data_IF_344808356925
#
_entry.id   IF_344808356925
#
_cell.length_a   1.000
_cell.length_b   1.000
_cell.length_c   1.000
_cell.angle_alpha   90.00
_cell.angle_beta   90.00
_cell.angle_gamma   90.00
#
_symmetry.space_group_name_H-M   'P 1'
#
loop_
_entity.id
_entity.type
_entity.pdbx_description
1 polymer ?
#
# COMPACT_ATOMS: atom_id res chain seq x y z
N UNK A 1 -16.28 -25.02 -16.55
CA UNK A 1 -15.99 -25.23 -14.89
C UNK A 1 -17.06 -26.22 -14.11
N UNK A 2 -16.62 -27.10 -13.30
CA UNK A 2 -17.43 -28.33 -12.76
C UNK A 2 -18.34 -27.50 -11.78
N UNK A 3 -19.13 -28.15 -10.69
CA UNK A 3 -20.04 -27.25 -9.53
C UNK A 3 -19.25 -26.55 -8.39
N UNK A 4 -18.40 -27.26 -7.90
CA UNK A 4 -17.15 -26.55 -7.04
C UNK A 4 -16.71 -25.67 -7.35
N UNK A 5 -16.27 -25.25 -8.98
CA UNK A 5 -15.86 -24.00 -9.70
C UNK A 5 -16.74 -22.84 -9.69
N UNK A 6 -17.94 -23.37 -9.80
CA UNK A 6 -19.00 -22.24 -10.17
C UNK A 6 -19.33 -22.07 -8.61
N UNK A 7 -19.23 -22.50 -7.55
CA UNK A 7 -19.77 -22.24 -6.34
C UNK A 7 -18.74 -21.23 -5.49
N UNK A 8 -17.41 -21.41 -5.69
CA UNK A 8 -15.61 -20.46 -5.80
C UNK A 8 -16.27 -19.68 -6.18
N UNK A 9 -16.38 -19.42 -7.51
CA UNK A 9 -16.84 -18.43 -8.66
C UNK A 9 -17.91 -17.23 -7.88
N UNK A 10 -19.18 -17.81 -7.34
CA UNK A 10 -20.31 -17.23 -7.37
C UNK A 10 -20.31 -16.78 -5.84
N UNK A 11 -19.33 -17.40 -4.68
CA UNK A 11 -19.56 -16.61 -3.65
C UNK A 11 -18.47 -15.39 -3.49
N UNK A 12 -17.43 -15.67 -4.62
CA UNK A 12 -16.19 -14.67 -4.60
C UNK A 12 -17.13 -13.47 -5.39
N UNK A 13 -17.61 -13.39 -6.43
CA UNK A 13 -18.30 -12.43 -7.02
C UNK A 13 -19.58 -11.75 -6.41
N UNK A 14 -19.42 -12.18 -4.97
CA UNK A 14 -20.46 -11.36 -3.99
C UNK A 14 -19.36 -11.04 -3.29
N UNK A 15 -18.28 -11.41 -3.02
CA UNK A 15 -17.53 -10.09 -2.44
C UNK A 15 -16.62 -9.23 -2.66
N UNK A 16 -16.49 -9.11 -4.32
CA UNK A 16 -16.64 -8.49 -5.39
C UNK A 16 -17.52 -7.02 -5.55
N UNK A 17 -18.63 -7.62 -5.44
CA UNK A 17 -19.69 -6.68 -5.48
C UNK A 17 -20.06 -5.86 -4.24
N UNK A 18 -20.19 -6.65 -2.92
CA UNK A 18 -20.04 -5.69 -1.64
C UNK A 18 -19.24 -5.08 -1.33
N UNK A 19 -17.88 -5.44 -2.09
CA UNK A 19 -17.01 -4.49 -1.47
C UNK A 19 -16.86 -3.33 -1.65
N UNK A 20 -17.60 -3.14 -2.99
CA UNK A 20 -17.38 -2.08 -4.35
C UNK A 20 -17.86 -0.64 -3.99
N UNK A 21 -18.72 -0.37 -2.61
CA UNK A 21 -19.05 0.80 -2.45
C UNK A 21 -18.03 1.03 -1.18
N UNK A 22 -17.47 0.38 -0.54
CA UNK A 22 -16.34 0.70 -0.05
C UNK A 22 -14.86 1.62 -0.20
N UNK A 23 -14.89 2.60 -0.14
CA UNK A 23 -13.61 3.69 -0.50
C UNK A 23 -13.60 4.54 0.76
N UNK A 24 -12.39 3.72 1.17
CA UNK A 24 -11.35 3.69 2.34
C UNK A 24 -11.64 5.60 2.43
N UNK A 25 -10.83 5.69 1.33
CA UNK A 25 -9.38 7.04 1.23
C UNK A 25 -10.36 8.63 0.81
N UNK A 26 -11.99 8.23 0.06
CA UNK A 26 -12.56 8.97 0.24
C UNK A 26 -14.12 9.08 1.58
N UNK A 27 -13.80 8.32 2.14
CA UNK A 27 -14.73 8.10 3.15
C UNK A 27 -13.84 9.24 4.50
N UNK A 28 -12.64 8.57 4.55
CA UNK A 28 -11.46 9.36 5.65
C UNK A 28 -11.35 11.08 5.64
N UNK A 29 -11.18 11.24 4.12
CA UNK A 29 -10.45 12.38 4.10
C UNK A 29 -11.20 13.72 4.53
N UNK A 30 -10.17 14.46 5.06
CA UNK A 30 -10.72 16.30 5.28
C UNK A 30 -10.72 17.14 3.46
N UNK A 31 -12.07 18.01 4.02
CA UNK A 31 -11.92 18.87 2.29
C UNK A 31 -11.25 19.26 2.63
N UNK A 32 -11.25 20.64 1.61
CA UNK A 32 -10.40 21.90 1.03
C UNK A 32 -10.52 22.82 2.00
N UNK A 33 -11.61 23.13 2.57
CA UNK A 33 -12.22 24.29 3.59
C UNK A 33 -10.95 23.94 4.89
N UNK A 34 -10.80 22.61 5.03
CA UNK A 34 -10.21 22.27 6.53
C UNK A 34 -8.48 22.85 6.52
N UNK A 35 -8.52 22.89 4.84
CA UNK A 35 -6.93 23.34 4.26
C UNK A 35 -6.46 24.27 3.98
N UNK A 36 -7.54 24.86 3.89
CA UNK A 36 -7.51 26.69 3.46
C UNK A 36 -7.69 27.31 4.62
N UNK A 37 -8.62 26.84 6.04
CA UNK A 37 -8.50 27.63 7.17
C UNK A 37 -7.53 27.75 7.94
N UNK A 38 -6.66 25.92 7.85
CA UNK A 38 -5.53 25.75 8.59
C UNK A 38 -4.23 26.52 8.18
N UNK A 39 -3.80 26.74 6.74
CA UNK A 39 -2.76 27.28 6.22
C UNK A 39 -3.08 29.10 6.08
N UNK A 40 -4.17 29.64 6.58
CA UNK A 40 -4.47 30.79 6.47
C UNK A 40 -4.13 31.36 7.89
N UNK A 41 -4.86 30.08 9.09
CA UNK A 41 -3.86 30.31 10.13
C UNK A 41 -2.73 30.09 10.28
N UNK A 42 -1.85 30.06 9.51
CA UNK A 42 -0.52 29.68 9.67
C UNK A 42 -0.15 28.49 10.14
N UNK A 43 -0.74 27.29 10.33
CA UNK A 43 -0.55 26.18 11.09
C UNK A 43 -0.10 26.40 12.46
N UNK A 44 -1.23 27.31 12.67
CA UNK A 44 -0.80 27.48 14.71
C UNK A 44 -2.23 26.87 15.40
N UNK A 45 -3.13 27.11 14.63
CA UNK A 45 -4.39 26.36 15.00
C UNK A 45 -4.85 25.05 14.85
N UNK A 46 -5.06 24.13 15.65
CA UNK A 46 -5.47 22.53 15.11
C UNK A 46 -6.74 23.27 14.80
N UNK A 47 -6.59 21.89 13.03
CA UNK A 47 -7.99 21.62 12.35
C UNK A 47 -9.06 21.56 13.47
N UNK A 48 -9.99 22.49 12.75
CA UNK A 48 -11.73 22.14 13.35
C UNK A 48 -12.11 20.80 13.38
N UNK A 49 -11.64 19.56 13.17
CA UNK A 49 -12.07 18.32 13.17
C UNK A 49 -12.81 17.36 14.06
N UNK A 50 -13.75 17.14 13.73
CA UNK A 50 -14.26 16.20 15.56
C UNK A 50 -15.02 15.16 14.81
N UNK A 51 -15.75 14.46 15.89
CA UNK A 51 -17.01 13.33 15.69
C UNK A 51 -18.47 13.89 14.92
N UNK A 52 -18.43 15.32 15.35
CA UNK A 52 -19.94 16.35 14.94
C UNK A 52 -19.92 16.15 13.15
N UNK A 53 -18.12 16.55 12.80
CA UNK A 53 -17.70 16.93 11.35
C UNK A 53 -17.63 15.47 10.43
N UNK A 54 -17.47 14.34 11.12
CA UNK A 54 -17.49 13.42 10.41
C UNK A 54 -19.12 12.84 10.28
N UNK A 55 -20.17 13.45 11.36
CA UNK A 55 -21.66 13.01 11.61
C UNK A 55 -22.26 13.68 10.21
N UNK A 56 -22.31 14.97 9.70
CA UNK A 56 -21.96 15.61 8.96
C UNK A 56 -21.64 14.74 7.57
N UNK A 57 -21.24 14.21 7.96
CA UNK A 57 -20.52 13.59 6.30
C UNK A 57 -20.70 11.96 6.14
N UNK A 58 -21.83 11.78 6.08
CA UNK A 58 -22.61 10.14 5.61
C UNK A 58 -21.66 9.06 5.09
N UNK A 59 -21.79 8.35 5.21
CA UNK A 59 -20.64 7.34 4.45
C UNK A 59 -21.94 7.38 3.19
N UNK A 60 -21.25 7.03 2.01
CA UNK A 60 -21.54 6.14 0.24
C UNK A 60 -22.49 5.05 0.40
N UNK A 61 -22.64 4.73 1.69
CA UNK A 61 -23.20 3.62 1.73
C UNK A 61 -24.11 3.05 3.28
N UNK A 62 -24.91 2.03 3.25
CA UNK A 62 -25.53 1.45 4.36
C UNK A 62 -25.04 0.68 5.40
N UNK A 63 -24.36 1.17 5.97
CA UNK A 63 -23.26 0.50 6.71
C UNK A 63 -23.50 -0.84 7.83
N UNK A 64 -24.53 -0.67 8.50
CA UNK A 64 -25.37 -1.69 8.66
C UNK A 64 -25.67 -2.87 7.64
N UNK A 65 -26.22 -2.43 6.83
CA UNK A 65 -26.88 -3.44 5.48
C UNK A 65 -25.34 -4.34 5.32
N UNK A 66 -24.48 -3.09 4.61
CA UNK A 66 -23.30 -4.00 4.11
C UNK A 66 -22.73 -4.95 5.20
N UNK A 67 -22.50 -4.49 6.66
CA UNK A 67 -21.92 -5.60 7.72
C UNK A 67 -22.53 -6.73 7.73
N UNK A 68 -23.80 -6.81 7.37
CA UNK A 68 -25.11 -7.71 7.42
C UNK A 68 -24.49 -9.04 5.92
N UNK A 69 -24.64 -7.96 5.04
CA UNK A 69 -24.11 -8.84 3.73
C UNK A 69 -23.06 -9.67 3.49
N UNK A 70 -21.83 -9.04 4.25
CA UNK A 70 -20.34 -9.62 4.53
C UNK A 70 -20.93 -10.94 5.56
N UNK A 71 -21.45 -10.26 6.62
CA UNK A 71 -21.97 -11.62 7.38
C UNK A 71 -22.74 -12.72 6.74
N UNK A 72 -23.65 -12.93 5.78
CA UNK A 72 -24.30 -13.80 4.83
C UNK A 72 -23.28 -14.34 3.98
N UNK A 73 -22.69 -13.77 3.40
CA UNK A 73 -21.56 -14.06 2.33
C UNK A 73 -20.63 -15.08 3.48
N UNK A 74 -20.27 -14.61 4.37
CA UNK A 74 -19.07 -15.96 5.34
C UNK A 74 -20.12 -17.02 5.75
N UNK A 75 -21.26 -17.20 6.27
CA UNK A 75 -22.10 -18.13 6.62
C UNK A 75 -22.33 -19.02 5.33
N UNK A 76 -22.41 -18.57 4.25
CA UNK A 76 -22.55 -19.33 3.13
C UNK A 76 -20.98 -19.97 2.10
N UNK A 77 -20.25 -19.04 2.72
CA UNK A 77 -18.93 -19.49 1.94
C UNK A 77 -18.84 -21.09 3.27
N UNK A 78 -18.70 -21.13 5.06
CA UNK A 78 -19.02 -21.79 5.41
C UNK A 78 -19.79 -23.20 5.34
N UNK A 79 -21.14 -22.77 5.16
CA UNK A 79 -22.27 -23.85 4.47
C UNK A 79 -22.04 -24.63 3.47
N UNK A 80 -21.72 -24.10 2.57
CA UNK A 80 -21.35 -24.43 0.87
C UNK A 80 -19.71 -25.10 0.26
N UNK A 81 -19.05 -24.55 1.33
CA UNK A 81 -17.37 -25.40 0.83
C UNK A 81 -17.33 -25.93 2.66
N UNK A 82 -17.34 -25.84 2.96
CA UNK A 82 -17.11 -26.10 4.70
C UNK A 82 -16.44 -25.03 5.12
N UNK A 83 -15.75 -25.80 6.45
CA UNK A 83 -15.20 -24.97 7.45
C UNK A 83 -13.52 -24.91 7.37
N UNK A 84 -13.11 -26.21 6.20
CA UNK A 84 -11.52 -26.54 6.48
C UNK A 84 -10.93 -26.10 4.61
N UNK A 85 -12.08 -25.91 3.79
CA UNK A 85 -11.88 -25.57 2.75
C UNK A 85 -11.35 -24.31 2.34
N UNK A 86 -9.74 -24.60 1.80
CA UNK A 86 -8.60 -23.44 1.48
C UNK A 86 -9.51 -22.17 1.25
N UNK A 87 -9.62 -22.30 0.21
CA UNK A 87 -10.36 -21.20 -0.84
C UNK A 87 -11.50 -20.29 0.50
N UNK A 88 -12.07 -20.99 1.16
CA UNK A 88 -13.05 -21.00 1.92
C UNK A 88 -12.13 -20.01 3.44
N UNK A 89 -11.61 -20.29 3.55
CA UNK A 89 -10.68 -19.61 4.59
C UNK A 89 -10.34 -18.16 4.25
N UNK A 90 -9.81 -17.95 2.58
CA UNK A 90 -9.49 -16.73 2.32
C UNK A 90 -11.10 -15.59 2.07
N UNK A 91 -11.74 -16.04 2.06
CA UNK A 91 -13.05 -15.58 1.30
C UNK A 91 -13.51 -15.17 2.85
N UNK A 92 -13.47 -15.97 3.82
CA UNK A 92 -14.37 -15.73 5.10
C UNK A 92 -13.49 -14.83 5.56
N UNK A 93 -12.24 -14.57 5.66
CA UNK A 93 -11.18 -13.15 6.33
C UNK A 93 -11.05 -12.59 5.65
N UNK A 94 -11.36 -11.88 4.27
CA UNK A 94 -11.79 -10.98 3.81
C UNK A 94 -13.31 -10.83 4.06
N UNK A 95 -13.81 -10.96 4.36
CA UNK A 95 -15.61 -10.88 4.84
C UNK A 95 -15.54 -10.08 6.28
N UNK A 96 -14.26 -10.97 7.18
CA UNK A 96 -14.17 -10.11 8.42
C UNK A 96 -13.34 -9.11 8.08
N UNK A 97 -12.37 -8.73 7.54
CA UNK A 97 -11.77 -7.70 7.48
C UNK A 97 -12.48 -6.61 6.61
N UNK A 98 -13.45 -7.17 5.57
CA UNK A 98 -14.61 -5.64 5.13
C UNK A 98 -15.23 -5.25 6.45
N UNK A 99 -16.18 -6.16 7.35
CA UNK A 99 -16.47 -5.79 8.35
C UNK A 99 -15.76 -5.19 9.04
N UNK A 100 -14.37 -5.02 9.48
CA UNK A 100 -13.71 -4.71 10.54
C UNK A 100 -13.46 -3.06 9.73
N UNK A 101 -13.30 -2.86 8.67
CA UNK A 101 -13.61 -1.78 7.53
C UNK A 101 -14.95 -0.59 7.90
N UNK A 102 -15.65 -1.43 7.87
CA UNK A 102 -16.71 -1.01 8.17
C UNK A 102 -16.78 -0.49 9.50
N UNK A 103 -16.51 -1.12 10.35
CA UNK A 103 -16.88 -0.73 11.79
C UNK A 103 -15.83 0.41 11.88
N UNK A 104 -14.60 0.47 11.07
CA UNK A 104 -13.73 1.60 11.06
C UNK A 104 -14.12 2.88 10.73
N UNK A 105 -15.16 3.10 9.67
CA UNK A 105 -15.22 3.78 9.07
C UNK A 105 -16.69 4.88 9.30
N UNK A 106 -17.30 3.86 10.03
CA UNK A 106 -18.60 4.02 11.39
C UNK A 106 -18.01 5.31 12.51
N UNK A 107 -16.54 4.50 12.99
CA UNK A 107 -16.10 4.89 14.28
C UNK A 107 -15.13 6.46 14.02
N UNK A 108 -15.21 7.01 12.38
CA UNK A 108 -14.38 8.10 12.31
C UNK A 108 -14.83 9.53 13.18
N UNK A 109 -13.49 9.79 13.52
CA UNK A 109 -13.37 10.83 14.78
C UNK A 109 -14.08 10.81 16.61
N UNK A 110 -13.86 9.07 16.61
CA UNK A 110 -13.69 9.16 17.79
C UNK A 110 -12.56 7.48 18.05
N UNK A 111 -11.82 7.58 19.26
CA UNK A 111 -10.73 6.94 19.66
C UNK A 111 -11.00 5.35 18.79
N UNK A 112 -11.37 4.62 18.88
CA UNK A 112 -12.16 3.96 18.03
C UNK A 112 -11.89 3.31 16.78
N UNK A 113 -11.75 4.67 16.00
CA UNK A 113 -11.25 4.97 14.20
C UNK A 113 -9.89 4.10 14.54
N UNK A 114 -8.72 4.74 15.33
CA UNK A 114 -7.67 4.79 15.32
C UNK A 114 -7.23 3.17 15.46
N UNK A 115 -7.66 2.69 16.94
CA UNK A 115 -7.83 1.16 17.32
C UNK A 115 -8.08 0.06 16.49
N UNK A 116 -8.69 0.30 15.80
CA UNK A 116 -9.46 -0.29 14.43
C UNK A 116 -8.28 -0.15 13.59
N UNK A 117 -7.81 0.83 13.46
CA UNK A 117 -6.67 1.12 11.67
C UNK A 117 -5.42 0.23 12.62
N UNK A 118 -5.24 0.24 13.85
CA UNK A 118 -3.64 -0.74 14.46
C UNK A 118 -4.47 -2.21 14.16
N UNK A 119 -5.33 -2.55 14.07
CA UNK A 119 -5.82 -3.70 14.08
C UNK A 119 -5.53 -4.61 12.69
N UNK A 120 -6.17 -3.44 11.51
CA UNK A 120 -6.14 -3.64 10.51
C UNK A 120 -5.42 -3.48 9.74
N UNK A 121 -3.60 -2.57 10.25
CA UNK A 121 -2.73 -2.07 8.98
C UNK A 121 -1.70 -2.76 10.63
N UNK A 122 -1.58 -2.54 11.57
CA UNK A 122 -0.32 -3.16 12.84
C UNK A 122 -0.07 -1.48 12.97
N UNK A 123 0.59 -1.72 14.34
CA UNK A 123 1.12 -0.24 15.31
C UNK A 123 2.73 0.09 14.89
N UNK A 124 3.05 1.18 14.74
CA UNK A 124 4.37 1.66 14.58
C UNK A 124 5.84 1.11 15.52
N UNK A 125 4.99 0.44 16.87
CA UNK A 125 5.17 -0.65 17.83
C UNK A 125 5.35 -2.14 17.45
N UNK A 126 4.78 -2.62 16.30
CA UNK A 126 4.81 -4.05 15.95
C UNK A 126 6.53 -4.27 15.60
N UNK A 127 6.57 -5.57 16.43
CA UNK A 127 7.83 -5.82 15.84
C UNK A 127 7.43 -7.15 15.10
N UNK A 128 8.49 -7.85 14.15
CA UNK A 128 8.04 -9.03 13.27
C UNK A 128 8.77 -10.28 14.30
N UNK A 129 9.19 -10.58 14.76
CA UNK A 129 9.96 -11.63 15.87
C UNK A 129 10.01 -11.06 17.43
N UNK A 130 9.84 -11.89 18.67
CA UNK A 130 9.84 -11.16 19.83
C UNK A 130 12.05 -10.74 20.00
N UNK A 131 12.25 -9.47 20.24
CA UNK A 131 13.37 -8.86 20.62
C UNK A 131 14.00 -8.01 19.26
N UNK A 132 13.39 -8.39 18.21
CA UNK A 132 13.70 -7.89 17.04
C UNK A 132 13.24 -6.02 17.12
N UNK A 133 13.96 -5.12 16.32
CA UNK A 133 13.75 -3.86 16.07
C UNK A 133 11.90 -3.67 15.59
N UNK A 134 11.58 -2.95 16.05
CA UNK A 134 9.80 -2.34 15.69
C UNK A 134 10.01 -1.49 14.56
N UNK A 135 9.22 -1.46 13.87
CA UNK A 135 8.74 -1.03 12.31
C UNK A 135 9.17 0.39 12.48
N UNK A 136 9.07 1.52 14.16
CA UNK A 136 9.33 3.11 14.15
C UNK A 136 11.37 2.83 13.89
N UNK A 137 11.57 1.04 14.61
CA UNK A 137 13.32 1.39 15.22
C UNK A 137 13.98 1.06 13.54
N UNK A 138 13.08 0.13 12.59
CA UNK A 138 13.37 0.00 11.90
C UNK A 138 13.56 1.44 10.25
N UNK A 139 12.79 2.19 10.89
CA UNK A 139 12.38 3.44 9.88
C UNK A 139 13.29 4.20 10.57
N UNK A 140 13.90 4.32 11.49
CA UNK A 140 14.70 5.29 11.95
C UNK A 140 15.56 4.96 11.84
N UNK A 141 16.53 3.62 11.70
CA UNK A 141 17.73 3.11 11.36
C UNK A 141 17.71 3.67 9.70
N UNK A 142 16.68 3.60 9.04
CA UNK A 142 17.41 3.77 7.41
C UNK A 142 17.03 5.57 7.27
N UNK A 143 16.35 6.09 8.33
CA UNK A 143 16.30 7.58 8.23
C UNK A 143 18.13 8.38 8.58
N UNK A 144 18.69 7.34 9.51
CA UNK A 144 19.87 7.74 9.87
C UNK A 144 20.92 7.47 8.76
N UNK A 145 21.21 6.37 7.65
CA UNK A 145 21.69 6.09 6.60
C UNK A 145 20.86 7.32 5.51
N UNK A 146 20.03 7.33 5.72
CA UNK A 146 19.38 8.93 4.37
C UNK A 146 19.89 9.90 4.87
N UNK A 147 20.16 10.36 6.03
CA UNK A 147 20.88 11.75 6.52
C UNK A 147 22.61 11.60 6.59
N UNK A 148 23.05 10.41 6.29
CA UNK A 148 24.43 10.60 5.94
C UNK A 148 24.68 11.33 4.29
N UNK A 149 23.77 10.86 3.30
CA UNK A 149 23.52 10.93 2.01
C UNK A 149 22.79 12.59 2.33
N UNK A 150 22.05 13.02 2.95
CA UNK A 150 21.39 13.94 2.56
C UNK A 150 21.75 15.64 1.91
N UNK A 151 23.64 15.70 2.44
CA UNK A 151 24.25 17.43 2.08
C UNK A 151 24.69 16.94 0.72
N UNK A 152 24.72 15.58 0.48
CA UNK A 152 25.19 15.47 -1.39
C UNK A 152 24.66 16.59 -2.27
N UNK A 153 25.27 17.31 -2.56
CA UNK A 153 24.84 18.29 -3.48
C UNK A 153 24.45 17.38 -5.38
N UNK A 154 25.33 15.95 -5.39
CA UNK A 154 24.78 15.40 -6.21
C UNK A 154 23.74 14.24 -6.53
N UNK A 155 23.54 14.64 -5.13
CA UNK A 155 21.88 13.72 -5.01
C UNK A 155 20.94 14.25 -4.87
N UNK A 156 20.73 15.98 -5.10
CA UNK A 156 19.68 16.66 -5.28
C UNK A 156 18.60 15.69 -5.83
N UNK A 157 17.32 16.42 -5.91
CA UNK A 157 16.19 16.30 -6.65
C UNK A 157 16.44 16.81 -8.10
N UNK A 158 15.75 16.31 -9.04
CA UNK A 158 15.36 16.96 -10.32
C UNK A 158 14.46 17.97 -10.04
N UNK A 159 14.30 18.81 -11.12
CA UNK A 159 13.64 19.97 -10.95
C UNK A 159 12.49 18.95 -11.82
N UNK A 160 11.12 19.72 -11.04
CA UNK A 160 9.84 19.48 -11.32
C UNK A 160 9.24 20.22 -12.57
N UNK A 161 9.64 19.80 -13.55
CA UNK A 161 8.92 20.22 -15.23
C UNK A 161 8.20 19.97 -16.00
N UNK A 162 7.64 18.98 -15.27
CA UNK A 162 6.48 18.08 -16.18
C UNK A 162 4.92 18.19 -15.68
N UNK A 163 4.29 18.89 -16.51
CA UNK A 163 2.56 19.36 -15.84
C UNK A 163 1.68 17.50 -15.84
N UNK A 164 0.92 17.92 -15.50
CA UNK A 164 -0.13 16.71 -14.73
C UNK A 164 -0.23 16.24 -16.47
N UNK A 165 -0.55 17.00 -17.48
CA UNK A 165 -0.69 16.56 -18.48
C UNK A 165 0.44 15.72 -19.42
N UNK A 166 1.01 16.05 -19.55
CA UNK A 166 2.47 15.58 -19.55
C UNK A 166 3.07 14.11 -19.02
N UNK A 167 2.54 14.04 -17.84
CA UNK A 167 3.06 12.88 -16.80
C UNK A 167 1.76 11.78 -17.60
N UNK A 168 0.27 12.20 -17.80
CA UNK A 168 -0.61 11.61 -18.27
C UNK A 168 -0.19 10.48 -19.73
N UNK A 169 0.43 11.67 -20.53
CA UNK A 169 0.55 11.55 -21.85
C UNK A 169 1.86 10.30 -21.88
N UNK A 170 2.80 10.41 -21.28
CA UNK A 170 4.34 10.04 -21.14
C UNK A 170 3.81 8.30 -20.35
N UNK A 171 3.34 8.73 -19.23
CA UNK A 171 2.45 7.04 -18.30
C UNK A 171 1.45 6.27 -19.10
N UNK A 172 0.71 7.09 -19.74
CA UNK A 172 -0.29 5.85 -20.77
C UNK A 172 0.38 5.50 -21.90
N UNK A 173 1.53 6.19 -22.48
CA UNK A 173 2.16 5.60 -23.99
C UNK A 173 3.26 4.13 -23.15
N UNK A 174 3.51 4.34 -21.70
CA UNK A 174 4.02 3.35 -20.89
C UNK A 174 3.45 2.65 -20.87
N UNK A 175 2.36 3.01 -20.47
CA UNK A 175 1.70 1.48 -20.03
C UNK A 175 0.91 0.62 -20.67
N UNK A 176 0.20 1.11 -21.83
CA UNK A 176 -0.20 0.38 -23.09
C UNK A 176 1.40 -0.70 -23.58
N UNK A 177 2.72 -0.01 -23.70
CA UNK A 177 3.43 -1.08 -23.87
C UNK A 177 3.02 -2.40 -23.10
N UNK A 178 2.73 -2.19 -22.06
CA UNK A 178 3.06 -2.99 -20.88
C UNK A 178 1.50 -4.21 -20.89
N UNK A 179 0.85 -3.41 -21.05
CA UNK A 179 -0.51 -4.04 -20.93
C UNK A 179 -1.53 -4.00 -22.14
N UNK A 180 -0.69 -3.71 -23.33
CA UNK A 180 -1.24 -3.61 -24.98
C UNK A 180 -1.96 -2.42 -25.42
N UNK A 181 -2.20 -2.04 -26.55
CA UNK A 181 -2.37 -0.93 -27.31
C UNK A 181 -3.75 -0.63 -27.08
N UNK A 182 -4.56 -1.94 -27.11
CA UNK A 182 -6.37 -1.56 -26.86
C UNK A 182 -6.21 -0.58 -26.11
N UNK A 183 -6.25 0.68 -26.13
CA UNK A 183 -6.94 1.68 -25.18
C UNK A 183 -7.66 1.89 -24.05
N UNK A 184 -8.84 0.47 -24.08
CA UNK A 184 -9.72 0.27 -23.42
C UNK A 184 -9.15 -0.57 -21.88
N UNK A 185 -7.55 -0.87 -21.69
CA UNK A 185 -7.02 -1.96 -20.74
C UNK A 185 -6.92 -0.76 -19.36
N UNK A 186 -5.80 0.16 -19.69
CA UNK A 186 -5.90 0.62 -18.38
C UNK A 186 -5.68 2.21 -18.98
N UNK A 187 -6.52 3.28 -18.45
CA UNK A 187 -6.58 4.62 -18.42
C UNK A 187 -5.83 5.62 -17.78
N UNK A 188 -5.32 6.59 -17.89
CA UNK A 188 -4.73 7.34 -17.50
C UNK A 188 -5.44 8.91 -17.64
N UNK A 189 -5.63 9.60 -16.36
CA UNK A 189 -6.12 10.66 -16.73
C UNK A 189 -6.09 11.69 -15.49
N UNK A 190 -6.39 13.23 -15.35
CA UNK A 190 -6.24 14.27 -14.43
C UNK A 190 -7.35 13.96 -13.69
N UNK A 191 -7.15 14.26 -12.38
CA UNK A 191 -8.55 14.03 -11.33
C UNK A 191 -7.72 15.13 -10.40
N UNK A 192 -9.05 16.14 -10.74
CA UNK A 192 -8.70 17.76 -9.08
C UNK A 192 -9.48 16.66 -7.62
N UNK A 193 -8.86 16.96 -6.64
CA UNK A 193 -9.12 16.07 -5.27
C UNK A 193 -9.01 14.79 -4.88
N UNK A 194 -8.06 14.58 -5.24
CA UNK A 194 -7.01 13.68 -4.57
C UNK A 194 -5.74 13.97 -3.87
N UNK A 195 -5.42 13.23 -2.99
CA UNK A 195 -4.13 14.00 -1.61
C UNK A 195 -3.08 14.05 -2.28
N UNK A 196 -3.01 12.62 -3.00
CA UNK A 196 -1.96 12.02 -3.43
C UNK A 196 -0.99 12.50 -4.71
N UNK A 197 0.50 12.54 -5.16
CA UNK A 197 0.20 12.84 -6.50
C UNK A 197 -0.42 12.19 -8.00
N UNK A 198 -0.50 10.89 -6.98
CA UNK A 198 -1.79 9.85 -8.27
C UNK A 198 -2.20 9.28 -7.31
N UNK A 199 -3.52 7.90 -7.80
CA UNK A 199 -3.69 6.94 -7.47
C UNK A 199 -4.14 5.81 -8.16
N UNK A 200 -4.12 5.12 -8.37
CA UNK A 200 -4.77 3.73 -9.14
C UNK A 200 -5.92 3.10 -8.87
N UNK A 201 -6.94 2.72 -9.50
CA UNK A 201 -8.12 2.40 -9.56
C UNK A 201 -8.36 1.01 -10.11
N UNK A 202 -8.78 0.57 -11.04
CA UNK A 202 -9.33 -1.29 -11.16
C UNK A 202 -8.72 -1.29 -12.68
N UNK A 203 -8.59 0.22 -13.51
CA UNK A 203 -8.80 0.20 -14.73
C UNK A 203 -7.40 1.50 -14.85
N UNK A 204 -7.47 2.07 -14.30
CA UNK A 204 -6.80 4.01 -14.49
C UNK A 204 -5.82 4.19 -13.55
N UNK A 205 -5.35 5.04 -14.06
CA UNK A 205 -4.46 5.63 -12.98
C UNK A 205 -5.12 7.40 -13.09
N UNK A 206 -5.09 7.95 -11.86
CA UNK A 206 -5.89 9.05 -11.55
C UNK A 206 -4.45 10.19 -11.43
N UNK A 207 -3.69 11.15 -11.99
CA UNK A 207 -3.14 11.99 -11.44
C UNK A 207 -3.51 13.67 -11.37
N UNK A 208 -2.65 14.33 -10.32
CA UNK A 208 -3.63 15.24 -9.68
C UNK A 208 -2.50 15.96 -10.53
N UNK A 209 -4.19 16.87 -11.29
CA UNK A 209 -4.11 18.00 -11.93
C UNK A 209 -2.89 19.03 -11.78
N UNK A 210 -2.69 19.58 -10.64
CA UNK A 210 -1.97 20.99 -10.16
C UNK A 210 -0.33 19.99 -9.57
N UNK A 211 -0.48 19.03 -9.76
CA UNK A 211 1.05 18.65 -9.55
C UNK A 211 1.69 18.64 -10.63
N UNK A 212 3.30 18.96 -10.04
CA UNK A 212 4.39 18.61 -10.95
C UNK A 212 5.05 17.88 -10.84
N UNK A 213 5.73 16.94 -11.82
CA UNK A 213 6.43 15.88 -12.37
C UNK A 213 7.59 16.00 -12.74
N UNK A 214 8.57 14.89 -12.35
CA UNK A 214 10.12 15.44 -13.52
C UNK A 214 9.89 13.84 -13.89
N UNK A 215 10.79 13.43 -14.89
CA UNK A 215 10.57 11.89 -15.51
C UNK A 215 10.82 10.25 -14.28
N UNK A 216 11.49 10.88 -13.60
CA UNK A 216 11.78 10.35 -11.67
C UNK A 216 10.82 9.71 -11.38
N UNK A 217 9.97 11.03 -11.25
CA UNK A 217 8.06 10.77 -10.52
C UNK A 217 7.39 9.88 -11.28
N UNK A 218 7.11 10.04 -12.88
CA UNK A 218 6.49 9.19 -13.60
C UNK A 218 6.93 8.06 -13.88
N UNK A 219 8.34 8.50 -13.96
CA UNK A 219 8.86 6.54 -13.65
C UNK A 219 8.39 5.67 -12.31
N UNK A 220 8.97 6.00 -11.23
CA UNK A 220 8.13 5.85 -9.99
C UNK A 220 6.67 5.65 -9.85
N UNK A 221 5.76 6.21 -10.61
CA UNK A 221 4.22 5.75 -10.90
C UNK A 221 4.16 4.68 -11.84
N UNK A 222 4.90 4.78 -12.85
CA UNK A 222 4.86 3.62 -13.71
C UNK A 222 5.26 2.27 -13.06
N UNK A 223 5.75 2.43 -12.63
CA UNK A 223 6.30 1.00 -11.32
C UNK A 223 5.65 0.55 -10.19
N UNK A 224 5.43 1.74 -9.68
CA UNK A 224 4.25 1.47 -8.15
C UNK A 224 2.61 1.12 -8.71
N UNK A 225 2.26 2.14 -9.10
CA UNK A 225 0.59 2.64 -9.59
C UNK A 225 0.40 1.23 -11.17
N UNK A 226 1.28 1.29 -11.99
CA UNK A 226 1.16 0.62 -13.22
C UNK A 226 1.25 -0.80 -13.01
N UNK A 227 2.36 -1.48 -12.50
CA UNK A 227 2.91 -2.46 -12.89
C UNK A 227 2.42 -3.17 -11.48
N UNK A 228 2.47 -2.53 -10.33
CA UNK A 228 2.14 -3.23 -9.59
C UNK A 228 0.30 -3.25 -9.03
N UNK A 229 0.11 -1.97 -8.99
CA UNK A 229 -1.18 -2.10 -8.10
C UNK A 229 -2.84 -2.07 -9.82
N UNK A 230 -1.69 -1.59 -10.65
CA UNK A 230 -3.03 -1.46 -11.94
C UNK A 230 -2.61 -3.44 -11.98
N UNK A 231 -1.45 -3.71 -12.46
CA UNK A 231 -1.28 -4.54 -13.36
C UNK A 231 -1.41 -6.27 -12.01
N UNK A 232 -1.74 -6.11 -10.89
CA UNK A 232 -2.32 -7.56 -9.79
C UNK A 232 -3.80 -7.27 -10.04
N UNK A 233 -4.28 -6.04 -10.18
CA UNK A 233 -5.56 -5.61 -10.29
C UNK A 233 -6.19 -6.50 -11.55
N UNK A 234 -5.69 -6.25 -12.74
CA UNK A 234 -6.17 -6.81 -13.94
C UNK A 234 -5.79 -8.38 -13.96
N UNK A 235 -4.36 -8.76 -13.32
CA UNK A 235 -4.68 -10.46 -13.05
C UNK A 235 -5.59 -10.61 -12.28
N UNK A 236 -6.60 -10.28 -11.08
CA UNK A 236 -6.98 -10.79 -9.93
C UNK A 236 -8.08 -10.67 -10.72
N UNK A 237 -8.68 -10.13 -11.82
CA UNK A 237 -9.79 -9.33 -12.78
C UNK A 237 -10.05 -10.83 -13.62
N UNK A 238 -8.62 -11.30 -14.09
CA UNK A 238 -8.30 -11.95 -15.40
C UNK A 238 -8.96 -13.84 -14.63
N UNK A 239 -8.92 -13.59 -13.20
CA UNK A 239 -9.02 -14.94 -12.60
C UNK A 239 -10.35 -15.82 -13.06
N UNK A 240 -10.40 -16.95 -13.60
CA UNK A 240 -11.77 -17.43 -13.98
C UNK A 240 -12.71 -17.89 -12.89
N UNK A 241 -12.17 -18.17 -11.58
CA UNK A 241 -13.06 -18.83 -11.11
C UNK A 241 -12.59 -17.86 -9.02
N UNK A 242 -11.52 -17.69 -8.86
CA UNK A 242 -11.59 -17.27 -7.70
C UNK A 242 -10.77 -15.17 -8.33
N UNK A 243 -12.31 -14.62 -8.68
CA UNK A 243 -12.56 -13.26 -8.62
C UNK A 243 -12.25 -12.59 -7.54
N UNK A 244 -12.39 -12.76 -6.41
CA UNK A 244 -11.98 -12.12 -5.27
C UNK A 244 -10.53 -11.57 -5.41
N UNK A 245 -9.65 -11.98 -5.72
CA UNK A 245 -8.69 -11.67 -6.02
C UNK A 245 -8.27 -10.28 -6.88
N UNK A 246 -9.42 -9.42 -7.42
CA UNK A 246 -9.27 -8.37 -8.18
C UNK A 246 -9.37 -7.23 -6.91
N UNK A 247 -9.84 -7.93 -5.73
CA UNK A 247 -10.22 -6.66 -4.31
C UNK A 247 -8.92 -6.93 -3.30
N UNK A 248 -8.37 -5.45 -2.61
CA UNK A 248 -7.22 -5.64 -1.24
C UNK A 248 -7.94 -5.31 -0.64
N UNK A 249 -8.43 -6.45 0.56
CA UNK A 249 -8.66 -6.41 1.97
C UNK A 249 -7.44 -5.54 2.43
N UNK A 250 -7.67 -5.02 3.68
CA UNK A 250 -6.50 -4.58 4.72
C UNK A 250 -5.09 -5.20 4.67
N UNK A 251 -5.50 -6.77 4.95
CA UNK A 251 -4.09 -7.87 5.07
C UNK A 251 -3.66 -7.71 3.33
N UNK A 252 -3.89 -7.65 1.89
CA UNK A 252 -3.13 -7.78 1.11
C UNK A 252 -2.28 -6.27 0.73
N UNK A 253 -3.23 -4.74 1.88
CA UNK A 253 -2.57 -3.83 1.43
C UNK A 253 -1.30 -3.46 1.63
N UNK A 254 -0.50 -4.57 2.42
CA UNK A 254 0.19 -4.90 3.26
C UNK A 254 1.27 -5.57 2.31
N UNK A 255 0.99 -6.55 1.62
CA UNK A 255 1.74 -6.90 0.22
C UNK A 255 1.55 -6.44 -0.79
N UNK A 256 0.72 -5.57 -1.02
CA UNK A 256 0.88 -4.78 -2.31
C UNK A 256 1.72 -3.57 -2.02
N UNK A 257 1.66 -2.60 -0.98
CA UNK A 257 2.85 -1.69 -0.86
C UNK A 257 3.69 -2.05 -0.71
N UNK A 258 4.04 -3.11 -0.12
CA UNK A 258 5.19 -3.91 0.36
C UNK A 258 5.96 -4.39 -1.10
N UNK A 259 5.21 -4.94 -2.29
CA UNK A 259 5.63 -5.39 -3.53
C UNK A 259 6.17 -4.02 -3.92
N UNK A 260 5.25 -3.17 -4.56
CA UNK A 260 5.51 -1.94 -4.74
C UNK A 260 6.50 -1.11 -4.57
N UNK A 261 6.64 -1.12 -3.22
CA UNK A 261 7.94 -0.28 -2.78
C UNK A 261 9.64 -1.35 -3.06
N UNK A 262 9.22 -2.54 -2.92
CA UNK A 262 10.48 -3.20 -3.64
C UNK A 262 10.54 -3.06 -5.11
N UNK A 263 9.64 -3.42 -5.78
CA UNK A 263 9.59 -3.13 -7.23
C UNK A 263 10.22 -1.99 -7.53
N UNK A 264 9.84 -0.67 -7.02
CA UNK A 264 10.64 0.55 -7.29
C UNK A 264 11.84 0.35 -6.94
N UNK A 265 12.73 -0.02 -5.40
CA UNK A 265 14.32 -0.55 -5.69
C UNK A 265 15.07 -0.70 -6.85
N UNK A 266 14.06 -2.55 -7.30
CA UNK A 266 14.77 -3.35 -8.42
C UNK A 266 14.86 -3.02 -9.49
N UNK A 267 13.75 -2.02 -9.70
CA UNK A 267 13.49 -1.31 -11.12
C UNK A 267 14.78 -0.50 -10.91
N UNK A 268 15.20 0.62 -9.97
CA UNK A 268 15.85 1.74 -9.38
C UNK A 268 15.07 2.97 -10.14
N UNK A 269 14.19 2.28 -9.98
CA UNK A 269 12.56 4.06 -10.15
C UNK A 269 12.63 4.49 -8.44
N UNK A 270 12.93 4.02 -7.21
CA UNK A 270 13.33 4.83 -5.96
C UNK A 270 14.53 5.66 -5.78
N UNK A 271 14.19 6.86 -4.98
CA UNK A 271 15.51 7.56 -4.78
C UNK A 271 15.40 8.13 -3.27
N UNK A 272 16.63 8.58 -2.65
CA UNK A 272 16.85 8.70 -1.46
C UNK A 272 15.53 9.86 -1.01
N UNK A 273 15.59 10.72 -1.37
CA UNK A 273 14.18 11.48 -1.04
C UNK A 273 13.16 11.00 -0.92
N UNK A 274 12.48 9.64 -2.18
CA UNK A 274 11.27 8.73 -2.40
C UNK A 274 11.55 8.24 -0.60
N UNK A 275 12.32 7.69 -0.41
CA UNK A 275 12.91 6.63 0.97
C UNK A 275 12.29 7.52 2.22
N UNK A 276 12.83 8.48 1.98
CA UNK A 276 12.86 9.44 3.17
C UNK A 276 11.50 10.08 3.52
N UNK A 277 10.41 10.07 2.66
CA UNK A 277 9.02 10.23 2.39
C UNK A 277 8.12 9.46 2.90
N UNK A 278 8.87 8.01 2.74
CA UNK A 278 8.39 6.34 3.52
C UNK A 278 8.62 6.63 4.91
N UNK A 279 10.15 6.61 5.50
CA UNK A 279 10.19 6.49 6.69
C UNK A 279 9.96 8.02 7.33
N UNK A 280 9.49 8.83 7.03
CA UNK A 280 9.03 10.05 7.89
C UNK A 280 7.60 10.07 7.87
N UNK A 281 6.36 8.72 7.21
CA UNK A 281 5.55 8.36 6.98
C UNK A 281 5.03 7.37 8.46
N UNK A 282 6.38 6.42 8.67
CA UNK A 282 5.71 5.53 10.01
C UNK A 282 6.56 6.40 11.14
N UNK A 283 7.51 6.99 10.90
CA UNK A 283 7.77 8.03 12.07
C UNK A 283 7.03 8.91 12.87
N UNK A 284 5.67 9.55 11.32
CA UNK A 284 4.49 10.47 11.98
C UNK A 284 3.53 9.62 12.73
N UNK A 285 3.55 8.37 12.23
CA UNK A 285 2.31 7.30 12.86
C UNK A 285 3.08 7.50 14.01
N UNK A 286 3.88 7.03 14.52
CA UNK A 286 4.79 7.07 15.98
C UNK A 286 4.25 7.68 16.54
N UNK A 287 4.97 8.84 16.47
CA UNK A 287 4.50 10.38 16.89
C UNK A 287 3.20 10.55 17.39
N UNK A 288 2.03 9.81 16.65
CA UNK A 288 0.95 10.43 16.85
C UNK A 288 0.22 8.83 17.99
N UNK A 289 1.10 8.04 17.27
CA UNK A 289 0.60 6.87 18.73
C UNK A 289 1.44 6.74 20.32
N UNK A 290 1.83 7.76 20.15
CA UNK A 290 2.48 8.30 21.30
C UNK A 290 2.04 9.44 22.04
N UNK A 291 0.97 10.27 21.35
CA UNK A 291 -0.01 10.93 21.61
C UNK A 291 0.52 12.59 21.22
N UNK A 292 1.46 12.53 20.34
CA UNK A 292 1.72 13.83 19.36
C UNK A 292 0.20 14.07 18.13
N UNK A 293 -0.10 15.48 18.61
CA UNK A 293 -1.15 16.00 17.93
C UNK A 293 -0.87 16.28 16.46
N UNK A 294 -2.01 17.19 15.51
CA UNK A 294 -1.54 17.17 14.18
C UNK A 294 -0.53 18.39 13.94
N UNK A 295 -0.44 19.51 15.18
CA UNK A 295 0.55 20.33 15.27
C UNK A 295 1.80 19.78 15.34
N UNK A 296 1.74 18.95 16.64
CA UNK A 296 3.25 18.38 16.91
C UNK A 296 4.03 17.48 15.58
N UNK A 297 2.95 17.11 14.29
CA UNK A 297 3.51 15.67 13.29
C UNK A 297 3.41 17.17 12.65
N UNK A 298 2.78 18.29 12.42
CA UNK A 298 2.94 19.36 11.13
C UNK A 298 4.49 19.90 11.60
N UNK A 299 4.44 20.58 12.23
CA UNK A 299 6.05 21.02 12.89
C UNK A 299 7.54 19.83 12.52
N UNK A 300 7.29 18.65 13.18
CA UNK A 300 7.87 17.36 12.58
C UNK A 300 8.25 17.94 10.77
N UNK A 301 6.83 17.65 9.79
CA UNK A 301 7.58 17.85 8.52
C UNK A 301 8.15 18.98 7.98
N UNK A 302 7.72 20.43 9.04
CA UNK A 302 8.62 21.94 8.59
C UNK A 302 10.03 21.51 9.40
N UNK A 303 10.55 20.66 10.45
CA UNK A 303 11.72 20.24 10.85
C UNK A 303 12.79 19.53 9.43
N UNK A 304 11.66 18.99 8.81
CA UNK A 304 12.14 18.07 7.71
C UNK A 304 12.36 18.48 6.28
N UNK A 305 12.38 20.05 6.90
CA UNK A 305 12.17 20.55 5.25
C UNK A 305 11.12 20.81 4.22
N UNK A 306 9.86 20.15 4.63
CA UNK A 306 8.66 20.12 3.99
C UNK A 306 8.07 21.57 3.89
N UNK A 307 7.63 22.38 2.97
CA UNK A 307 6.81 23.26 2.75
C UNK A 307 5.58 23.29 3.53
N UNK A 308 4.76 24.33 3.87
CA UNK A 308 3.88 24.62 5.05
C UNK A 308 2.03 23.79 4.42
N UNK A 309 2.22 23.42 2.26
CA UNK A 309 1.16 22.98 2.09
C UNK A 309 1.79 21.64 2.08
N UNK A 310 2.82 21.56 2.00
CA UNK A 310 3.42 19.56 2.43
C UNK A 310 3.30 19.15 3.21
N UNK A 311 3.74 20.03 4.14
CA UNK A 311 3.69 19.27 5.71
C UNK A 311 1.86 19.44 6.15
N UNK A 312 1.40 19.98 5.88
CA UNK A 312 -0.52 19.57 6.21
C UNK A 312 -0.41 18.72 5.01
N UNK A 313 -0.38 18.35 4.40
CA UNK A 313 -0.66 17.56 3.64
C UNK A 313 -0.05 15.81 3.82
N UNK A 314 1.14 15.48 4.82
CA UNK A 314 1.77 14.90 5.29
C UNK A 314 0.82 14.53 6.57
N UNK A 315 0.94 15.76 7.64
CA UNK A 315 0.12 15.70 8.38
C UNK A 315 -1.18 15.01 8.40
N UNK A 316 -2.25 15.77 7.31
CA UNK A 316 -3.19 15.35 7.39
C UNK A 316 -3.74 13.64 6.62
N UNK A 317 -2.46 12.98 6.49
CA UNK A 317 -2.63 11.83 6.01
C UNK A 317 -2.64 10.85 7.31
N UNK A 318 -2.07 10.87 8.26
CA UNK A 318 -1.91 10.63 9.76
C UNK A 318 -3.30 10.82 10.64
N UNK A 319 -3.85 12.00 10.41
CA UNK A 319 -5.18 11.71 11.51
C UNK A 319 -6.59 11.91 10.40
N UNK A 320 -6.47 11.75 9.10
CA UNK A 320 -7.60 11.50 8.15
C UNK A 320 -8.58 10.39 9.07
N UNK A 321 -9.77 10.58 8.77
CA UNK A 321 -10.51 9.97 9.67
C UNK A 321 -10.46 9.78 10.93
N UNK A 322 -9.48 10.24 12.17
CA UNK A 322 -9.55 10.66 13.23
C UNK A 322 -9.88 12.17 13.68
N UNK A 323 -10.07 12.23 15.17
CA UNK A 323 -9.66 13.64 15.37
C UNK A 323 -7.83 14.30 15.05
N UNK A 324 -7.45 15.65 15.07
CA UNK A 324 -6.04 16.14 15.30
C UNK A 324 -5.52 15.81 16.27
N UNK A 325 -6.19 15.18 17.46
CA UNK A 325 -5.42 14.86 18.75
C UNK A 325 -5.68 13.77 19.08
N UNK A 326 -6.66 12.79 17.85
CA UNK A 326 -6.64 11.13 17.80
C UNK A 326 -5.76 10.29 17.45
N UNK A 327 -5.85 9.13 18.56
CA UNK A 327 -5.27 7.78 17.24
C UNK A 327 -4.71 8.09 15.46
N UNK A 328 -4.02 7.40 15.25
CA UNK A 328 -3.56 7.68 13.99
C UNK A 328 -4.35 6.58 13.07
N UNK A 329 -4.39 7.07 11.74
CA UNK A 329 -4.82 5.76 10.67
C UNK A 329 -3.14 5.11 9.77
N UNK A 330 -2.79 4.46 10.55
CA UNK A 330 -1.74 3.45 10.46
C UNK A 330 -1.50 2.79 9.20
N UNK A 331 -2.49 2.79 7.88
CA UNK A 331 -2.23 2.38 6.63
C UNK A 331 -1.40 2.85 6.54
N UNK A 332 -0.58 3.59 6.15
CA UNK A 332 0.85 3.95 5.64
C UNK A 332 1.75 3.39 6.23
N UNK A 333 1.89 2.76 7.71
CA UNK A 333 2.59 1.58 7.78
C UNK A 333 3.17 0.60 7.04
N UNK A 334 1.66 -0.10 5.84
CA UNK A 334 2.03 -0.68 4.82
C UNK A 334 3.01 -0.86 3.95
N UNK A 335 3.67 0.35 4.04
CA UNK A 335 4.84 0.50 2.68
C UNK A 335 5.73 -0.33 3.35
N UNK A 336 6.28 0.63 4.56
CA UNK A 336 8.04 -0.80 5.58
C UNK A 336 7.55 -2.14 5.61
N UNK A 337 6.70 -2.54 6.44
CA UNK A 337 6.09 -3.43 6.94
C UNK A 337 6.08 -4.26 5.61
N UNK A 338 5.35 -4.36 4.79
CA UNK A 338 5.28 -4.82 3.27
C UNK A 338 6.23 -5.20 2.93
N UNK A 339 7.12 -4.12 2.36
CA UNK A 339 8.97 -4.30 1.96
C UNK A 339 9.04 -5.63 2.25
N UNK A 340 9.19 -5.36 3.82
CA UNK A 340 10.67 -6.34 4.77
C UNK A 340 9.71 -7.94 4.27
N UNK A 341 8.91 -7.95 4.85
CA UNK A 341 7.62 -9.16 4.42
C UNK A 341 8.38 -10.04 3.44
N UNK A 342 7.93 -8.82 2.52
CA UNK A 342 8.39 -9.51 0.89
C UNK A 342 9.63 -9.76 0.11
N UNK A 343 10.52 -9.25 1.01
CA UNK A 343 11.87 -9.15 0.46
C UNK A 343 12.23 -10.46 1.43
N UNK A 344 12.21 -10.56 2.41
CA UNK A 344 12.13 -11.76 3.31
C UNK A 344 11.51 -13.18 3.08
N UNK A 345 10.34 -12.91 2.17
CA UNK A 345 9.75 -13.97 1.38
C UNK A 345 10.14 -14.64 0.28
N UNK A 346 10.90 -13.71 -0.82
CA UNK A 346 11.46 -14.06 -1.72
C UNK A 346 13.06 -14.53 -1.82
N UNK A 347 13.52 -13.79 -0.64
CA UNK A 347 15.06 -14.30 0.14
C UNK A 347 14.68 -15.41 0.69
N UNK A 348 13.93 -16.30 1.46
CA UNK A 348 13.39 -17.46 1.59
C UNK A 348 13.23 -18.60 0.86
N UNK A 349 12.18 -18.38 -0.39
CA UNK A 349 11.84 -19.02 -1.60
C UNK A 349 12.92 -19.23 -2.38
N UNK A 350 14.19 -18.68 -2.51
CA UNK A 350 15.65 -18.46 -3.56
C UNK A 350 15.87 -19.92 -2.54
N UNK A 351 16.33 -19.76 -1.39
CA UNK A 351 16.81 -20.00 -0.01
C UNK A 351 16.65 -21.72 -0.51
N UNK A 352 15.25 -22.20 -0.26
CA UNK A 352 14.32 -23.27 -0.49
C UNK A 352 14.32 -23.56 -1.76
N UNK A 353 14.62 -23.03 -2.63
CA UNK A 353 14.56 -23.87 -4.16
C UNK A 353 12.89 -23.64 -4.83
N UNK A 354 12.43 -22.60 -3.96
CA UNK A 354 10.78 -22.56 -4.12
C UNK A 354 10.12 -21.37 -5.03
N UNK A 355 11.20 -21.54 -6.37
CA UNK A 355 10.97 -19.77 -6.92
C UNK A 355 9.41 -19.61 -7.62
N UNK A 356 8.89 -20.75 -8.13
CA UNK A 356 8.10 -20.87 -8.74
C UNK A 356 6.74 -20.18 -7.93
N UNK A 357 6.66 -19.95 -6.92
CA UNK A 357 6.01 -19.58 -5.71
C UNK A 357 6.30 -17.71 -6.12
N UNK A 358 6.98 -17.40 -6.23
CA UNK A 358 7.35 -15.84 -6.34
C UNK A 358 6.51 -15.03 -7.23
N UNK A 359 6.39 -15.40 -8.55
CA UNK A 359 5.28 -14.79 -9.51
C UNK A 359 3.63 -15.33 -8.87
N UNK A 360 3.63 -15.55 -8.20
CA UNK A 360 2.21 -15.79 -7.58
C UNK A 360 2.02 -14.78 -6.68
N UNK A 361 3.05 -13.81 -6.59
CA UNK A 361 2.75 -12.39 -5.94
C UNK A 361 1.82 -11.59 -6.69
N UNK A 362 2.09 -12.06 -8.08
CA UNK A 362 1.08 -11.41 -8.85
C UNK A 362 -0.36 -11.80 -9.49
N UNK A 363 -0.63 -12.59 -8.56
CA UNK A 363 -2.18 -13.38 -9.57
C UNK A 363 -3.46 -12.48 -9.11
N UNK A 364 -2.88 -12.15 -8.22
CA UNK A 364 -4.07 -10.50 -7.56
C UNK A 364 -3.43 -9.99 -6.49
N UNK A 365 -4.80 -9.35 -6.33
CA UNK A 365 -4.31 -8.74 -4.93
C UNK A 365 -4.31 -9.36 -3.61
N UNK A 366 -3.08 -10.71 -3.32
CA UNK A 366 -2.86 -11.60 -2.77
C UNK A 366 -1.99 -11.22 -1.72
N UNK A 367 -2.35 -12.03 -0.54
CA UNK A 367 -1.47 -11.58 0.64
C UNK A 367 -0.67 -12.57 0.93
N UNK A 368 0.17 -12.55 1.85
CA UNK A 368 1.58 -12.85 1.67
C UNK A 368 1.25 -14.49 2.32
N UNK A 369 0.67 -14.20 3.90
CA UNK A 369 0.01 -15.60 4.97
C UNK A 369 -0.49 -16.36 4.12
N UNK A 370 -1.24 -16.54 2.94
CA UNK A 370 -1.74 -17.37 1.90
C UNK A 370 -0.85 -17.80 0.81
N UNK A 371 0.11 -17.90 0.20
CA UNK A 371 0.97 -17.86 -0.57
C UNK A 371 1.09 -19.74 -0.64
N UNK A 372 0.81 -20.53 -0.01
CA UNK A 372 1.02 -21.88 0.37
C UNK A 372 -0.45 -22.31 0.29
N UNK A 373 -1.64 -21.91 0.10
CA UNK A 373 -2.96 -21.85 0.03
C UNK A 373 -3.02 -21.62 -1.76
N UNK A 374 -2.94 -20.39 -1.65
CA UNK A 374 -2.32 -19.83 -3.36
C UNK A 374 -1.96 -20.59 -4.25
N UNK A 375 -0.68 -21.35 -3.71
CA UNK A 375 0.02 -22.25 -4.67
C UNK A 375 -0.59 -23.39 -4.84
N UNK A 376 -1.51 -23.98 -3.88
CA UNK A 376 -2.68 -25.45 -3.92
C UNK A 376 -3.64 -24.73 -5.06
N UNK A 377 -4.22 -23.72 -4.94
CA UNK A 377 -4.99 -23.44 -5.92
C UNK A 377 -5.08 -23.19 -7.05
N UNK A 378 -3.60 -22.91 -7.17
CA UNK A 378 -3.23 -23.17 -8.82
C UNK A 378 -2.94 -24.25 -9.26
N UNK A 379 -2.38 -25.53 -8.30
CA UNK A 379 -2.18 -27.14 -8.83
C UNK A 379 -4.04 -27.33 -9.32
N UNK A 380 -4.54 -26.87 -8.25
CA UNK A 380 -5.88 -27.26 -8.65
C UNK A 380 -6.47 -26.72 -9.34
N UNK A 381 -5.95 -25.64 -10.47
CA UNK A 381 -6.32 -24.61 -11.18
C UNK A 381 -7.77 -24.02 -11.07
N UNK A 382 -7.43 -23.61 -10.03
CA UNK A 382 -8.99 -22.87 -9.40
C UNK A 382 -8.54 -21.15 -9.31
N UNK A 383 -6.93 -21.36 -9.40
CA UNK A 383 -6.45 -19.97 -9.90
C UNK A 383 -5.15 -19.81 -10.84
N UNK A 384 -5.17 -19.46 -11.85
CA UNK A 384 -4.07 -19.12 -12.89
C UNK A 384 -3.32 -18.07 -13.09
N UNK A 385 -2.28 -18.59 -13.46
CA UNK A 385 -1.00 -17.84 -13.44
C UNK A 385 -1.56 -16.09 -13.86
N UNK A 386 -0.32 -15.47 -13.60
CA UNK A 386 -0.15 -13.99 -14.07
C UNK A 386 -0.19 -13.46 -15.15
N UNK A 387 -1.10 -12.79 -15.83
CA UNK A 387 -0.72 -12.37 -17.25
C UNK A 387 0.18 -11.76 -17.26
N UNK A 388 -0.09 -10.26 -16.20
CA UNK A 388 0.99 -9.55 -16.57
C UNK A 388 1.97 -9.40 -15.43
N UNK A 389 2.83 -9.70 -15.84
CA UNK A 389 4.16 -9.84 -14.60
C UNK A 389 4.99 -8.88 -15.14
N UNK A 390 6.34 -8.38 -14.18
CA UNK A 390 6.95 -7.23 -14.50
C UNK A 390 8.14 -7.85 -14.95
N UNK A 391 8.97 -7.19 -15.50
CA UNK A 391 10.34 -7.85 -16.15
C UNK A 391 11.23 -8.27 -15.35
N UNK A 392 11.45 -7.73 -14.15
CA UNK A 392 12.19 -8.18 -12.92
C UNK A 392 11.66 -9.36 -12.42
N UNK A 393 10.58 -9.97 -12.60
CA UNK A 393 9.74 -11.12 -12.00
C UNK A 393 9.11 -11.86 -13.00
N UNK A 394 10.21 -11.68 -14.57
CA UNK A 394 9.70 -12.40 -15.48
C UNK A 394 11.19 -13.42 -15.49
N UNK A 395 12.21 -12.99 -15.57
CA UNK A 395 13.55 -13.88 -15.28
C UNK A 395 13.88 -14.04 -13.96
N UNK A 396 13.46 -15.11 -13.34
CA UNK A 396 13.49 -15.81 -12.34
C UNK A 396 15.00 -16.26 -12.17
N UNK A 397 15.92 -16.29 -13.33
CA UNK A 397 17.09 -16.77 -13.04
C UNK A 397 17.92 -15.15 -12.57
N UNK A 398 17.87 -14.00 -13.23
CA UNK A 398 18.51 -12.65 -12.86
C UNK A 398 17.80 -12.52 -11.29
N UNK A 399 16.60 -12.82 -10.81
CA UNK A 399 16.14 -12.45 -9.22
C UNK A 399 16.37 -13.42 -8.40
N UNK A 400 16.76 -14.52 -8.82
CA UNK A 400 17.70 -15.65 -7.84
C UNK A 400 19.22 -15.21 -7.73
N UNK A 401 19.78 -15.08 -9.22
CA UNK A 401 21.56 -14.04 -8.66
C UNK A 401 21.42 -13.09 -7.81
N UNK A 402 20.12 -12.15 -7.96
CA UNK A 402 20.01 -10.80 -6.96
C UNK A 402 20.19 -11.50 -5.64
N UNK A 403 19.15 -12.23 -5.53
CA UNK A 403 18.50 -12.19 -3.95
C UNK A 403 19.99 -13.26 -3.28
N UNK A 404 20.32 -15.00 -4.29
CA UNK A 404 21.43 -15.11 -3.74
C UNK A 404 23.35 -14.26 -3.36
N UNK A 405 23.37 -13.36 -4.23
CA UNK A 405 24.38 -11.82 -3.43
C UNK A 405 23.62 -11.26 -2.28
N UNK A 406 22.35 -10.98 -2.43
CA UNK A 406 22.01 -10.25 -1.49
C UNK A 406 21.96 -11.07 0.15
N UNK A 407 21.48 -12.42 -0.14
CA UNK A 407 21.29 -13.33 1.11
C UNK A 407 23.03 -13.55 1.58
N UNK A 408 23.97 -13.63 0.80
CA UNK A 408 25.48 -13.81 1.02
C UNK A 408 26.18 -13.06 1.91
N UNK A 409 25.49 -11.64 1.68
CA UNK A 409 26.22 -10.40 1.66
C UNK A 409 25.53 -9.84 3.26
N UNK A 410 24.65 -10.73 3.49
CA UNK A 410 23.68 -10.24 4.67
C UNK A 410 24.21 -11.37 5.69
N UNK A 411 25.41 -12.53 5.51
CA UNK A 411 26.19 -13.07 6.52
C UNK A 411 27.72 -12.36 6.97
N UNK A 412 27.99 -11.32 6.23
CA UNK A 412 28.79 -10.43 6.68
C UNK A 412 29.02 -9.53 7.84
N UNK A 413 29.72 -9.00 8.76
CA UNK A 413 29.36 -8.09 9.51
C UNK A 413 29.91 -6.99 9.41
N UNK A 414 29.00 -6.28 8.92
CA UNK A 414 28.88 -4.48 8.70
C UNK A 414 30.19 -3.78 9.45
N UNK A 415 30.02 -3.52 10.89
CA UNK A 415 31.36 -3.48 11.69
C UNK A 415 32.22 -3.44 11.54
N UNK A 416 32.78 -4.49 11.25
CA UNK A 416 34.24 -5.39 10.89
C UNK A 416 34.59 -5.34 9.22
N UNK A 417 33.42 -5.00 8.71
CA UNK A 417 34.18 -4.39 7.39
C UNK A 417 34.15 -2.55 7.21
N UNK A 418 33.53 -1.97 8.10
CA UNK A 418 33.76 -0.76 8.63
C UNK A 418 35.11 -0.34 9.64
N UNK A 419 35.14 -1.34 10.41
CA UNK A 419 36.71 -1.39 10.68
C UNK A 419 37.80 -1.51 9.39
N UNK A 420 37.81 -2.62 8.61
CA UNK A 420 38.39 -3.11 7.58
C UNK A 420 38.98 -1.42 6.09
N UNK A 421 37.29 -1.11 6.06
CA UNK A 421 37.90 0.34 5.45
C UNK A 421 37.81 1.57 6.07
N UNK A 422 37.59 1.81 7.28
CA UNK A 422 37.87 2.95 8.10
C UNK A 422 39.12 3.89 7.74
N UNK A 423 40.28 3.55 6.69
CA UNK A 423 40.93 4.04 5.78
C UNK A 423 40.94 4.41 4.67
N UNK A 424 39.99 3.70 4.53
CA UNK A 424 39.31 4.19 2.66
C UNK A 424 38.38 5.18 2.90
N UNK A 425 37.48 5.18 3.77
CA UNK A 425 36.41 6.31 3.89
C UNK A 425 36.60 6.63 5.35
#
# INVERSE_FOLDING_TARGET
MDEYQQTIRGLSDRIVTAQTPIRVLDAVKWDDGVRKTFLAAKGKELPAVNRDYYQGRALGFDASALKQEFQDIERDITRQLGQFNPVGQIMRRMCREYRMVVRMLEARGTPDFGLISQELYGAASDAFHAGDPTLSDLGMMLSGYLNNIAGRGDLKDEPKTLTAKDAVEILQRRLNRVFGEAETTVRVFESDGIVADAAAGADYIKIRSDAMFNERDVRALEVHEGLVHVGTTLNGLNQPICTFLSKGPPSSTVTQEGLAILMEVIAFASYPSRLRKLTNRTRAIHMAEEGADFLQVFDFYREQGFSMADSYGNASRVFRGSSPDGLPFTKDLSYLKGFIMIYNYIQLAVRKGKLEQVPLLFCGKTTLEDMRTLRQLVDEGLVVAPRYLPDQFRDMNALSAWMCFSNFLNHLSLDRIEADYANIL
#
